data_IF_955880360482
#
_entry.id   IF_955880360482
#
_cell.length_a   1.000
_cell.length_b   1.000
_cell.length_c   1.000
_cell.angle_alpha   90.00
_cell.angle_beta   90.00
_cell.angle_gamma   90.00
#
_symmetry.space_group_name_H-M   'P 1'
#
loop_
_entity.id
_entity.type
_entity.pdbx_description
1 polymer ?
#
# COMPACT_ATOMS: atom_id res chain seq x y z
N UNK A 1 -11.80 -12.39 18.09
CA UNK A 1 -11.91 -10.95 18.57
C UNK A 1 -11.68 -10.32 16.94
N UNK A 2 -12.50 -8.86 16.19
CA UNK A 2 -12.18 -8.75 15.10
C UNK A 2 -10.95 -7.93 15.90
N UNK A 3 -9.74 -7.70 14.82
CA UNK A 3 -8.35 -6.92 14.48
C UNK A 3 -8.81 -5.53 14.84
N UNK A 4 -8.52 -4.59 15.71
CA UNK A 4 -9.31 -3.44 15.67
C UNK A 4 -7.96 -2.32 15.33
N UNK A 5 -8.01 -1.60 14.22
CA UNK A 5 -7.33 -0.55 14.22
C UNK A 5 -6.94 0.59 15.63
N UNK A 6 -5.52 0.52 16.33
CA UNK A 6 -5.56 1.50 17.59
C UNK A 6 -5.12 2.90 17.16
N UNK A 7 -4.53 2.86 16.06
CA UNK A 7 -3.19 4.32 15.72
C UNK A 7 -3.70 4.37 14.35
N UNK A 8 -3.77 4.93 13.52
CA UNK A 8 -4.06 5.19 11.91
C UNK A 8 -2.69 6.78 11.95
N UNK A 9 -1.69 6.33 11.32
CA UNK A 9 -0.85 7.16 10.72
C UNK A 9 -1.21 7.78 9.22
N UNK A 10 -0.91 8.93 8.19
CA UNK A 10 -0.45 9.47 6.92
C UNK A 10 0.64 8.55 6.60
N UNK A 11 0.73 7.95 5.21
CA UNK A 11 1.76 7.12 5.18
C UNK A 11 2.47 8.10 3.84
N UNK A 12 3.53 7.91 3.43
CA UNK A 12 4.68 8.42 2.79
C UNK A 12 4.04 8.92 1.34
N UNK A 13 4.39 10.00 0.70
CA UNK A 13 3.69 10.10 -0.06
C UNK A 13 4.52 9.37 -1.45
N UNK A 14 5.39 9.03 -1.39
CA UNK A 14 6.13 7.88 -2.34
C UNK A 14 5.55 6.16 -2.36
N UNK A 15 5.08 5.77 -1.53
CA UNK A 15 4.14 4.49 -1.15
C UNK A 15 3.28 4.03 -2.33
N UNK A 16 3.12 3.12 -2.66
CA UNK A 16 2.08 2.71 -3.58
C UNK A 16 1.61 1.16 -3.28
N UNK A 17 0.57 0.81 -3.67
CA UNK A 17 0.10 -0.47 -3.92
C UNK A 17 0.53 -0.89 -5.50
N UNK A 18 0.40 -2.38 -5.91
CA UNK A 18 0.79 -2.56 -6.80
C UNK A 18 0.08 -3.82 -7.66
N UNK A 19 -1.57 -3.55 -8.21
CA UNK A 19 -2.03 -4.75 -8.67
C UNK A 19 -1.79 -5.21 -9.93
N UNK A 20 -2.13 -6.60 -10.12
CA UNK A 20 -1.95 -7.10 -11.67
C UNK A 20 -3.13 -6.99 -12.27
N UNK A 21 -4.06 -5.87 -13.10
CA UNK A 21 -5.10 -6.14 -13.84
C UNK A 21 -4.81 -7.47 -14.69
N UNK A 22 -5.80 -8.48 -14.66
CA UNK A 22 -5.62 -9.69 -15.55
C UNK A 22 -6.33 -9.28 -17.01
N UNK A 23 -7.07 -8.73 -16.91
CA UNK A 23 -7.92 -8.54 -18.23
C UNK A 23 -7.11 -7.57 -19.51
N UNK A 24 -6.46 -6.77 -18.49
CA UNK A 24 -5.46 -5.75 -19.51
C UNK A 24 -3.62 -6.16 -19.89
N UNK A 25 -4.00 -6.89 -19.27
CA UNK A 25 -2.20 -7.57 -18.54
C UNK A 25 -1.25 -6.16 -18.39
N UNK A 26 -1.68 -5.36 -17.36
CA UNK A 26 -0.97 -4.78 -16.68
C UNK A 26 -0.97 -4.41 -15.18
N UNK A 27 0.24 -3.74 -14.58
CA UNK A 27 0.06 -3.49 -13.14
C UNK A 27 -0.77 -2.12 -13.33
N UNK A 28 -1.57 -2.04 -12.35
CA UNK A 28 -1.70 -0.85 -11.54
C UNK A 28 -1.32 0.21 -10.24
N UNK A 29 -1.16 1.29 -10.46
CA UNK A 29 -0.55 1.54 -9.06
C UNK A 29 -1.42 2.31 -8.23
N UNK A 30 -1.92 2.19 -7.10
CA UNK A 30 -2.54 3.18 -6.17
C UNK A 30 -1.72 3.89 -5.32
N UNK A 31 -2.05 5.29 -4.63
CA UNK A 31 -1.17 5.72 -3.50
C UNK A 31 -1.76 5.01 -1.84
N UNK A 32 -0.83 4.70 -1.73
CA UNK A 32 -1.10 4.66 0.15
C UNK A 32 -1.27 5.82 0.54
N UNK A 33 -2.05 5.95 1.45
CA UNK A 33 -3.12 7.02 1.88
C UNK A 33 -2.63 7.02 3.51
N UNK A 34 -2.50 5.88 4.25
CA UNK A 34 -2.03 5.63 5.51
C UNK A 34 -1.38 3.98 5.98
N UNK A 35 -1.29 4.41 7.44
CA UNK A 35 -0.91 3.01 7.25
C UNK A 35 -1.37 2.72 9.27
N UNK A 36 -2.08 1.58 9.12
CA UNK A 36 -2.69 1.27 10.69
C UNK A 36 -1.90 0.41 11.33
N UNK A 37 -1.69 0.62 13.10
CA UNK A 37 -1.73 -0.22 13.96
C UNK A 37 -2.53 -0.58 14.31
N UNK A 38 -2.54 -2.48 14.28
CA UNK A 38 -3.81 -3.26 14.71
C UNK A 38 -3.38 -3.40 16.17
N UNK A 39 -4.53 -3.99 16.91
CA UNK A 39 -5.09 -4.70 18.29
C UNK A 39 -3.58 -5.87 18.71
N UNK A 40 -3.12 -6.19 17.62
CA UNK A 40 -2.32 -7.35 17.66
C UNK A 40 -1.15 -7.21 17.18
N UNK A 41 -0.59 -6.01 16.53
CA UNK A 41 1.23 -5.57 16.58
C UNK A 41 1.04 -5.55 15.19
N UNK A 42 -0.24 -5.48 14.39
CA UNK A 42 0.80 -5.48 13.20
C UNK A 42 0.22 -4.21 12.58
N UNK A 43 1.25 -4.10 11.33
CA UNK A 43 0.90 -3.37 10.52
C UNK A 43 -0.15 -3.38 9.32
N UNK A 44 -0.93 -2.32 9.41
CA UNK A 44 -1.54 -2.70 7.52
C UNK A 44 -1.44 -1.98 7.30
N UNK A 45 -1.35 -1.33 5.70
CA UNK A 45 -1.49 -0.01 4.77
C UNK A 45 -2.82 -0.42 4.05
N UNK A 46 -3.27 0.65 3.56
CA UNK A 46 -4.39 1.59 3.19
C UNK A 46 -4.06 2.12 1.99
N UNK A 47 -4.79 1.66 0.51
CA UNK A 47 -4.83 2.50 -0.81
C UNK A 47 -6.13 2.77 -0.60
N UNK A 48 -6.72 3.84 -1.66
CA UNK A 48 -7.37 4.81 -2.12
C UNK A 48 -7.93 4.52 -3.66
N UNK A 49 -9.30 3.82 -3.98
CA UNK A 49 -9.73 3.53 -5.28
C UNK A 49 -10.17 4.89 -5.52
N UNK A 50 -10.42 4.74 -7.21
CA UNK A 50 -10.57 5.46 -7.47
C UNK A 50 -12.06 6.07 -7.41
N UNK A 51 -13.21 5.66 -6.36
CA UNK A 51 -14.34 6.27 -6.07
C UNK A 51 -13.86 6.54 -4.65
N UNK A 52 -12.70 6.29 -4.16
CA UNK A 52 -12.21 7.48 -2.74
C UNK A 52 -13.26 6.18 -1.83
N UNK A 53 -12.93 4.89 -1.65
CA UNK A 53 -12.93 4.04 -0.55
C UNK A 53 -11.52 3.56 0.00
N UNK A 54 -11.75 3.53 0.88
CA UNK A 54 -10.13 3.06 1.31
C UNK A 54 -10.54 1.67 2.45
N UNK A 55 -9.27 0.54 1.83
CA UNK A 55 -9.10 -0.28 2.19
C UNK A 55 -7.42 -0.90 2.65
N UNK A 56 -7.48 -1.87 3.18
CA UNK A 56 -6.67 -2.85 3.13
C UNK A 56 -5.66 -3.35 2.32
N UNK A 57 -4.56 -3.34 2.13
CA UNK A 57 -3.61 -3.69 1.16
C UNK A 57 -2.97 -5.33 1.83
N UNK A 58 -2.34 -6.21 0.99
CA UNK A 58 -1.65 -7.22 1.29
C UNK A 58 0.57 -6.18 1.28
N UNK A 59 0.92 -6.34 2.53
CA UNK A 59 2.06 -5.74 2.58
C UNK A 59 3.03 -5.94 1.41
N UNK A 60 2.81 -7.34 0.95
CA UNK A 60 3.87 -7.87 -0.27
C UNK A 60 3.38 -6.88 -1.41
N UNK A 61 2.05 -6.33 -2.00
CA UNK A 61 1.91 -5.21 -2.48
C UNK A 61 2.04 -3.52 -3.01
N UNK A 62 3.18 -3.33 -1.34
CA UNK A 62 3.58 -2.01 -1.06
C UNK A 62 4.89 -2.24 -2.12
N UNK A 63 5.16 -1.20 -2.55
CA UNK A 63 5.78 -0.22 -3.22
C UNK A 63 6.08 0.95 -3.38
N UNK A 64 8.30 1.22 -3.27
CA UNK A 64 8.39 2.21 -3.24
C UNK A 64 8.35 3.59 -4.75
N UNK A 65 7.61 4.39 -4.79
CA UNK A 65 8.15 5.16 -5.94
C UNK A 65 9.20 6.34 -5.82
N UNK A 66 10.36 6.08 -6.76
CA UNK A 66 11.66 6.55 -6.97
C UNK A 66 11.85 7.48 -8.39
N UNK A 67 11.34 9.09 -7.55
CA UNK A 67 10.79 9.95 -8.95
C UNK A 67 12.36 10.31 -9.87
N UNK A 68 13.35 9.73 -9.47
CA UNK A 68 14.69 10.38 -9.86
C UNK A 68 14.94 9.14 -11.02
N UNK A 69 14.05 8.02 -10.83
CA UNK A 69 14.49 6.90 -12.03
C UNK A 69 13.07 6.53 -12.47
N UNK A 70 12.01 7.19 -12.28
CA UNK A 70 10.46 7.14 -12.38
C UNK A 70 10.49 5.42 -12.39
N UNK A 71 10.80 5.01 -11.26
CA UNK A 71 10.85 3.59 -11.07
C UNK A 71 9.94 3.48 -10.02
N UNK A 72 9.19 2.02 -10.27
CA UNK A 72 8.51 1.61 -8.46
C UNK A 72 9.57 0.65 -8.11
N UNK A 73 10.23 0.50 -7.44
CA UNK A 73 10.84 -0.77 -6.07
C UNK A 73 10.09 -1.52 -4.96
N UNK A 74 10.47 -2.34 -5.43
CA UNK A 74 9.74 -3.35 -3.96
C UNK A 74 10.55 -3.41 -3.12
N UNK A 75 9.66 -2.91 -1.93
CA UNK A 75 10.12 -2.52 -0.55
C UNK A 75 11.15 -3.73 0.22
N UNK A 76 10.88 -5.09 -0.18
CA UNK A 76 11.50 -6.40 0.24
C UNK A 76 12.82 -6.76 -0.79
N UNK A 77 13.33 -5.94 -1.55
CA UNK A 77 14.60 -6.08 -2.48
C UNK A 77 16.01 -5.55 -1.52
N UNK A 78 15.80 -5.39 -0.72
CA UNK A 78 16.78 -4.73 0.11
C UNK A 78 17.37 -5.38 1.62
N UNK A 79 17.65 -7.06 0.89
CA UNK A 79 18.26 -7.78 1.68
C UNK A 79 19.83 -7.82 1.41
#
# INVERSE_FOLDING_TARGET
MEDKFIQIIPASENLFSKSYIEEDGVYLYSPIVCMALTSDGDIKFCDMDGSGYIDEIDTFMVVKYLPELDEYVELFDFE
#
